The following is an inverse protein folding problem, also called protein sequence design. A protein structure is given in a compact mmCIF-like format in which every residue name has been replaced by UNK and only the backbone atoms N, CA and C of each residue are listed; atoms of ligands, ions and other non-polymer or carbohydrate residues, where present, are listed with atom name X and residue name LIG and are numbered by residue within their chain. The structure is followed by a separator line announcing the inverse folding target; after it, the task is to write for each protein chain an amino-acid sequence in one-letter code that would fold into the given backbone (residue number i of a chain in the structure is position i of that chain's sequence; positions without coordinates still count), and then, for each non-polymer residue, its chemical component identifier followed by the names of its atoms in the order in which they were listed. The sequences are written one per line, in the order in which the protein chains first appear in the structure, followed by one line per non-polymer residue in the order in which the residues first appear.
data_IF_601377045353
#
_entry.id   IF_601377045353
#
_cell.length_a   1.000
_cell.length_b   1.000
_cell.length_c   1.000
_cell.angle_alpha   90.00
_cell.angle_beta   90.00
_cell.angle_gamma   90.00
#
_symmetry.space_group_name_H-M   'P 1'
#
loop_
_entity.id
_entity.type
_entity.pdbx_description
1 polymer ?
#
# COMPACT_ATOMS: atom_id res chain seq x y z
N UNK A 1 6.73 5.14 -9.70
CA UNK A 1 5.97 5.08 -7.87
C UNK A 1 5.02 3.96 -7.79
N UNK A 2 5.02 3.84 -6.64
CA UNK A 2 3.90 3.04 -6.23
C UNK A 2 2.65 3.82 -6.03
N UNK A 3 1.02 2.66 -5.98
CA UNK A 3 0.40 3.47 -6.07
C UNK A 3 -0.42 2.44 -5.24
N UNK A 4 -2.37 2.84 -5.12
CA UNK A 4 -3.00 2.67 -3.89
C UNK A 4 -3.40 1.16 -4.17
N UNK A 5 -3.08 0.40 -3.07
CA UNK A 5 -3.20 -1.19 -3.67
C UNK A 5 -4.29 -1.73 -3.30
N UNK A 6 -5.38 -1.59 -2.24
CA UNK A 6 -6.83 -1.35 -1.82
C UNK A 6 -7.65 -1.38 -3.62
N UNK A 7 -7.23 -0.51 -4.21
CA UNK A 7 -7.71 -0.61 -5.27
C UNK A 7 -7.94 -2.14 -6.59
N UNK A 8 -6.86 -3.33 -6.34
CA UNK A 8 -7.01 -4.22 -6.76
C UNK A 8 -7.48 -5.01 -6.49
N UNK A 9 -7.58 -5.05 -5.06
CA UNK A 9 -8.21 -6.11 -4.47
C UNK A 9 -9.09 -6.92 -4.99
N UNK A 10 -9.92 -7.34 -5.75
CA UNK A 10 -10.79 -7.51 -6.35
C UNK A 10 -10.31 -8.30 -7.92
N UNK A 11 -8.79 -7.82 -8.40
CA UNK A 11 -8.53 -8.72 -9.30
C UNK A 11 -7.06 -9.79 -8.94
N UNK A 12 -7.06 -9.27 -7.59
CA UNK A 12 -5.83 -10.36 -6.79
C UNK A 12 -5.98 -11.39 -7.02
N UNK A 13 -7.27 -12.28 -6.74
CA UNK A 13 -7.22 -14.06 -6.58
C UNK A 13 -7.34 -14.53 -8.04
N UNK A 14 -7.72 -13.68 -9.21
CA UNK A 14 -7.50 -14.16 -10.44
C UNK A 14 -6.33 -13.89 -10.88
N UNK A 15 -5.37 -12.96 -10.62
CA UNK A 15 -4.06 -12.81 -11.14
C UNK A 15 -3.47 -14.07 -10.19
N UNK A 16 -3.54 -13.96 -9.09
CA UNK A 16 -2.82 -15.23 -8.49
C UNK A 16 -3.07 -16.62 -8.88
N UNK A 17 -4.23 -17.11 -9.04
CA UNK A 17 -4.36 -17.98 -10.06
C UNK A 17 -4.18 -18.13 -11.20
N UNK A 18 -3.44 -17.05 -11.85
CA UNK A 18 -3.32 -17.37 -13.31
C UNK A 18 -1.34 -17.31 -13.27
N UNK A 19 -1.13 -16.36 -12.89
CA UNK A 19 0.39 -15.91 -12.42
C UNK A 19 1.41 -17.00 -11.16
N UNK A 20 0.55 -17.22 -10.57
CA UNK A 20 1.56 -17.89 -9.33
C UNK A 20 2.03 -16.87 -8.85
N UNK A 21 1.66 -15.05 -8.90
CA UNK A 21 2.69 -14.64 -7.96
C UNK A 21 2.58 -14.86 -6.68
N UNK A 22 3.94 -14.48 -6.49
CA UNK A 22 4.11 -14.93 -5.00
C UNK A 22 4.57 -13.46 -3.92
N UNK A 23 5.20 -12.21 -4.95
CA UNK A 23 5.27 -11.44 -4.01
C UNK A 23 4.39 -10.13 -4.71
N UNK A 24 3.49 -9.27 -3.91
CA UNK A 24 3.17 -7.57 -4.69
C UNK A 24 3.67 -6.82 -3.99
N UNK A 25 4.26 -5.44 -4.60
CA UNK A 25 5.38 -4.23 -4.09
C UNK A 25 3.72 -3.36 -4.49
N UNK A 26 3.87 -2.78 -3.17
CA UNK A 26 2.78 -1.06 -3.75
C UNK A 26 3.01 -0.44 -2.32
N UNK A 27 1.58 0.12 -2.33
CA UNK A 27 1.50 1.50 -0.99
C UNK A 27 0.04 1.88 -0.82
N UNK A 28 -0.07 1.97 0.27
CA UNK A 28 -1.29 2.21 1.11
C UNK A 28 -1.26 1.04 1.81
N UNK A 29 -1.02 -0.39 1.66
CA UNK A 29 -1.96 -1.54 1.80
C UNK A 29 -3.03 -2.03 1.30
N UNK A 30 -3.36 -3.13 2.19
CA UNK A 30 -4.72 -3.54 1.99
C UNK A 30 -5.48 -4.24 3.66
N UNK A 31 -6.43 -5.01 3.24
CA UNK A 31 -7.40 -4.63 4.50
C UNK A 31 -6.57 -6.38 4.86
N UNK A 32 -6.92 -6.46 6.67
CA UNK A 32 -5.96 -7.76 6.87
C UNK A 32 -6.90 -9.02 6.41
N UNK A 33 -8.25 -8.69 5.88
CA UNK A 33 -8.79 -10.08 5.32
C UNK A 33 -8.75 -10.09 4.21
N UNK A 34 -8.46 -9.10 2.94
CA UNK A 34 -7.32 -9.54 1.67
C UNK A 34 -6.21 -9.93 1.95
N UNK A 35 -5.45 -10.11 2.87
CA UNK A 35 -4.23 -10.63 3.41
C UNK A 35 -4.59 -12.18 4.01
N UNK A 36 -5.31 -12.47 4.47
CA UNK A 36 -5.95 -13.68 5.08
C UNK A 36 -6.71 -14.40 4.17
N UNK A 37 -7.65 -14.01 3.21
CA UNK A 37 -8.15 -14.61 2.09
C UNK A 37 -7.83 -15.03 1.11
N UNK A 38 -7.05 -14.10 0.85
CA UNK A 38 -6.41 -14.20 -0.80
C UNK A 38 -5.14 -14.22 -0.69
N UNK A 39 -4.10 -13.54 0.15
CA UNK A 39 -2.56 -13.57 -0.17
C UNK A 39 -2.44 -15.28 0.47
N UNK A 40 -2.15 -15.56 1.69
CA UNK A 40 -1.64 -17.12 2.52
C UNK A 40 -2.50 -17.85 1.83
N UNK A 41 -3.63 -17.61 0.94
CA UNK A 41 -4.04 -18.89 -0.01
C UNK A 41 -3.08 -18.94 -0.88
N UNK A 42 -2.58 -17.92 -1.68
CA UNK A 42 -1.99 -17.84 -2.56
C UNK A 42 -0.79 -18.23 -2.31
N UNK A 43 0.00 -18.37 -1.06
CA UNK A 43 1.44 -18.40 -0.60
C UNK A 43 2.16 -17.11 -0.94
N UNK A 44 1.97 -16.01 -0.65
CA UNK A 44 2.09 -14.78 -1.46
C UNK A 44 2.03 -13.58 0.09
N UNK A 45 3.48 -12.66 0.04
CA UNK A 45 3.50 -11.74 0.50
C UNK A 45 2.95 -10.50 -0.29
N UNK A 46 3.17 -9.42 1.03
CA UNK A 46 2.46 -7.95 0.48
C UNK A 46 3.68 -6.95 0.67
N UNK A 47 4.61 -6.81 -0.03
CA UNK A 47 5.53 -5.47 0.41
C UNK A 47 5.58 -4.13 -0.18
N UNK A 48 5.40 -3.29 1.00
CA UNK A 48 4.79 -1.66 0.96
C UNK A 48 6.07 -0.86 0.33
N UNK A 49 6.79 0.22 -0.34
CA UNK A 49 7.02 0.95 -0.67
C UNK A 49 7.35 1.81 0.41
N UNK A 50 8.70 2.29 0.97
CA UNK A 50 8.85 3.38 1.91
C UNK A 50 8.82 4.55 1.64
N UNK A 51 8.07 5.53 2.08
CA UNK A 51 8.09 7.24 1.81
C UNK A 51 7.15 6.96 0.75
N UNK A 52 6.70 8.47 0.54
CA UNK A 52 5.74 8.95 -0.16
C UNK A 52 6.59 9.41 -1.55
N UNK A 53 6.24 9.69 -2.96
CA UNK A 53 6.68 10.15 -3.80
C UNK A 53 8.30 9.87 -4.07
N UNK A 54 8.71 8.47 -3.67
CA UNK A 54 10.19 8.04 -4.02
C UNK A 54 10.37 7.28 -5.19
N UNK A 55 9.50 7.01 -6.56
CA UNK A 55 9.66 6.80 -7.52
C UNK A 55 10.61 6.82 -8.10
N UNK A 56 11.26 7.69 -8.40
CA UNK A 56 12.64 8.37 -9.09
C UNK A 56 13.89 7.63 -8.12
N UNK A 57 14.21 7.60 -6.91
CA UNK A 57 14.71 6.82 -6.36
C UNK A 57 14.35 5.11 -6.86
N UNK A 58 13.53 4.65 -6.42
CA UNK A 58 12.98 3.49 -7.05
C UNK A 58 13.91 2.89 -8.35
N UNK A 59 13.58 4.14 -9.41
CA UNK A 59 13.86 4.18 -10.60
C UNK A 59 15.14 3.87 -11.16
N UNK A 60 16.01 4.03 -10.54
CA UNK A 60 17.19 3.92 -9.97
C UNK A 60 17.82 2.37 -10.27
N UNK A 61 17.15 1.98 -9.38
CA UNK A 61 17.30 -0.17 -9.51
C UNK A 61 17.27 -0.36 -10.85
N UNK A 62 16.31 0.01 -11.75
CA UNK A 62 15.65 -0.23 -13.15
C UNK A 62 17.12 -0.51 -13.86
N UNK A 63 17.65 -1.57 -14.25
CA UNK A 63 18.42 -2.13 -15.25
C UNK A 63 18.32 -1.96 -16.70
N UNK A 64 17.03 -2.46 -17.16
CA UNK A 64 16.95 -2.51 -18.38
C UNK A 64 14.98 -2.57 -18.34
N UNK A 65 14.70 -2.06 -19.34
CA UNK A 65 13.36 -2.78 -19.82
C UNK A 65 13.42 -3.34 -20.43
N UNK A 66 12.37 -5.05 -20.29
CA UNK A 66 13.08 -5.80 -21.20
C UNK A 66 11.69 -6.01 -22.21
N UNK A 67 10.22 -5.47 -21.24
CA UNK A 67 9.62 -5.21 -22.41
C UNK A 67 8.17 -4.27 -21.59
N UNK A 68 7.36 -3.89 -22.55
CA UNK A 68 5.95 -2.71 -22.50
C UNK A 68 4.97 -3.92 -23.36
N UNK A 69 4.11 -4.07 -22.62
CA UNK A 69 2.39 -4.56 -23.29
C UNK A 69 1.73 -3.65 -23.14
N UNK A 70 0.68 -2.74 -23.96
CA UNK A 70 -0.16 -2.44 -24.06
C UNK A 70 0.08 -1.08 -23.59
N UNK A 71 1.18 -0.48 -24.42
CA UNK A 71 2.31 1.05 -24.38
C UNK A 71 0.86 1.86 -25.01
N UNK A 72 0.25 1.34 -26.37
CA UNK A 72 -0.37 2.56 -27.42
C UNK A 72 -1.94 2.37 -26.43
N UNK A 73 -2.40 1.13 -26.13
CA UNK A 73 -3.68 1.01 -25.60
C UNK A 73 -3.80 1.53 -24.20
N UNK A 74 -2.92 1.60 -23.36
CA UNK A 74 -3.22 1.88 -22.15
C UNK A 74 -2.49 3.03 -21.59
N UNK A 75 -1.44 3.19 -22.33
CA UNK A 75 -0.13 4.82 -22.05
C UNK A 75 0.63 4.46 -21.23
N UNK A 76 1.85 5.09 -20.55
CA UNK A 76 2.80 4.98 -20.36
C UNK A 76 2.37 4.48 -18.60
N UNK A 77 1.48 4.72 -18.31
CA UNK A 77 1.13 4.87 -16.65
C UNK A 77 0.16 3.24 -16.54
N UNK A 78 -0.49 3.21 -17.09
CA UNK A 78 -1.35 1.90 -17.39
C UNK A 78 -0.62 0.43 -18.02
N UNK A 79 0.47 0.72 -18.53
CA UNK A 79 0.86 -0.70 -19.37
C UNK A 79 1.57 -1.26 -18.50
N UNK A 80 1.44 -2.69 -18.84
CA UNK A 80 2.03 -3.45 -18.23
C UNK A 80 3.87 -3.83 -18.64
N UNK A 81 4.87 -3.23 -17.57
CA UNK A 81 6.22 -2.96 -17.99
C UNK A 81 6.53 -4.38 -17.37
N UNK A 82 8.01 -4.90 -17.78
CA UNK A 82 8.77 -5.98 -17.37
C UNK A 82 9.77 -5.42 -17.28
N UNK A 83 10.28 -5.41 -15.90
CA UNK A 83 11.87 -4.77 -15.73
C UNK A 83 12.90 -5.48 -15.20
N UNK A 84 14.43 -5.12 -15.76
CA UNK A 84 15.20 -6.30 -14.77
C UNK A 84 15.10 -4.90 -13.99
N UNK A 85 15.51 -5.44 -12.61
CA UNK A 85 16.35 -4.33 -11.35
C UNK A 85 17.35 -4.99 -10.72
N UNK A 86 18.31 -4.54 -10.46
CA UNK A 86 18.48 -5.01 -9.09
C UNK A 86 18.95 -4.30 -7.92
N UNK A 87 18.62 -4.61 -6.70
CA UNK A 87 18.80 -3.97 -4.84
C UNK A 87 17.84 -2.90 -5.01
N UNK A 88 16.58 -3.31 -5.86
CA UNK A 88 14.99 -2.74 -5.82
C UNK A 88 14.44 -2.64 -4.28
N UNK A 89 14.44 -1.18 -3.76
CA UNK A 89 14.02 -1.04 -2.19
C UNK A 89 14.95 0.40 -1.62
N UNK A 90 14.64 0.13 -0.32
CA UNK A 90 14.00 -0.71 0.53
C UNK A 90 12.65 -0.89 0.40
N UNK A 91 11.88 -2.03 1.12
CA UNK A 91 10.67 -2.22 1.14
C UNK A 91 10.72 -3.09 2.41
N UNK A 92 9.31 -3.01 2.99
CA UNK A 92 8.98 -3.56 4.25
C UNK A 92 7.82 -4.83 4.12
N UNK A 93 8.22 -5.34 4.53
CA UNK A 93 7.32 -6.28 4.82
C UNK A 93 5.98 -5.91 5.16
N UNK A 94 5.00 -5.68 4.95
CA UNK A 94 3.34 -5.40 5.41
C UNK A 94 2.47 -6.75 5.63
N UNK A 95 2.72 -7.15 4.79
CA UNK A 95 1.65 -8.91 5.33
C UNK A 95 2.84 -9.94 4.75
N UNK A 96 2.68 -10.55 6.22
CA UNK A 96 3.34 -12.02 5.78
C UNK A 96 2.68 -13.15 5.23
N UNK A 97 3.12 -14.70 5.42
CA UNK A 97 2.48 -15.47 4.81
C UNK A 97 1.48 -16.19 6.13
N UNK A 98 1.19 -15.74 6.71
CA UNK A 98 0.39 -15.98 7.81
C UNK A 98 -1.17 -14.48 8.00
N UNK A 99 -0.77 -13.69 7.14
CA UNK A 99 -1.89 -12.67 6.56
C UNK A 99 -1.70 -11.25 8.25
N UNK A 100 -0.68 -11.63 8.77
CA UNK A 100 -0.16 -10.57 9.46
C UNK A 100 0.29 -9.36 8.96
N UNK A 101 -0.56 -8.59 9.54
CA UNK A 101 -0.66 -6.76 8.65
C UNK A 101 0.40 -6.11 9.74
N UNK A 102 1.32 -5.63 9.54
CA UNK A 102 2.10 -4.97 9.97
C UNK A 102 1.45 -3.32 10.47
N UNK A 103 1.02 -3.12 9.80
CA UNK A 103 0.00 -1.53 9.69
C UNK A 103 -0.98 -2.18 10.53
N UNK A 104 -1.71 -2.38 10.76
CA UNK A 104 -2.47 -2.84 11.59
C UNK A 104 -2.58 -3.36 13.17
N UNK A 105 -1.42 -4.15 13.34
CA UNK A 105 -0.47 -4.05 14.56
C UNK A 105 0.02 -3.04 14.89
N UNK A 106 0.42 -1.94 14.52
CA UNK A 106 0.99 -0.93 14.70
C UNK A 106 0.06 0.10 15.21
N UNK A 107 -1.32 0.49 14.15
CA UNK A 107 -2.04 0.69 14.35
C UNK A 107 -2.78 0.76 15.75
N UNK A 108 -3.25 -0.71 16.18
CA UNK A 108 -3.82 -0.96 16.71
C UNK A 108 -3.02 -0.39 18.25
N UNK A 109 -1.56 -0.53 18.82
CA UNK A 109 -0.81 -0.52 19.64
C UNK A 109 -0.46 1.49 19.41
N UNK A 110 -0.61 1.90 18.56
CA UNK A 110 -0.60 3.24 18.70
C UNK A 110 -2.12 3.83 19.08
N UNK A 111 -3.11 3.17 18.25
CA UNK A 111 -4.46 3.99 18.89
C UNK A 111 -4.83 3.74 20.38
N UNK A 112 -4.53 2.77 20.97
CA UNK A 112 -4.83 2.56 22.81
C UNK A 112 -4.20 4.23 22.96
N UNK A 113 -3.25 5.24 22.62
CA UNK A 113 -2.60 6.01 23.35
C UNK A 113 -2.63 6.98 22.66
N UNK A 114 -3.54 7.64 21.63
CA UNK A 114 -3.94 8.11 21.09
C UNK A 114 -4.01 9.70 21.35
N UNK A 115 -5.65 9.29 22.24
CA UNK A 115 -6.72 9.77 22.55
C UNK A 115 -6.01 10.64 23.74
N UNK A 116 -5.07 9.84 24.85
CA UNK A 116 -3.93 10.94 25.56
C UNK A 116 -2.87 11.88 24.92
N UNK A 117 -2.61 11.47 23.97
CA UNK A 117 -1.93 12.98 23.27
C UNK A 117 -2.54 14.10 22.51
N UNK A 118 -4.09 13.65 22.55
CA UNK A 118 -5.06 15.19 22.39
C UNK A 118 -5.60 15.96 23.95
N UNK A 119 -5.30 14.95 24.40
CA UNK A 119 -5.42 15.97 26.25
C UNK A 119 -4.57 17.09 26.58
N UNK A 120 -5.58 18.05 26.65
CA UNK A 120 -4.97 19.00 27.13
C UNK A 120 -4.78 20.29 25.83
N UNK A 121 -4.43 19.51 24.55
CA UNK A 121 -4.36 20.90 23.35
C UNK A 121 -6.17 21.57 23.47
N UNK A 122 -5.24 22.87 22.61
CA UNK A 122 -5.88 23.82 22.69
C UNK A 122 -6.97 23.48 21.46
N UNK A 123 -8.07 24.31 21.13
CA UNK A 123 -8.93 24.44 19.79
C UNK A 123 -8.09 25.07 19.05
N UNK A 124 -8.06 24.80 17.75
CA UNK A 124 -7.95 25.17 16.57
C UNK A 124 -8.21 26.96 16.56
N UNK A 125 -7.68 28.26 16.51
CA UNK A 125 -7.83 29.42 16.55
C UNK A 125 -8.45 29.93 15.57
N UNK A 126 -8.18 29.03 14.31
CA UNK A 126 -9.38 28.80 13.24
C UNK A 126 -9.82 27.91 12.91
N UNK A 127 -11.58 27.33 12.76
CA UNK A 127 -11.96 26.58 12.36
C UNK A 127 -13.17 27.20 11.00
N UNK A 128 -12.81 26.14 10.09
CA UNK A 128 -14.35 26.24 9.25
C UNK A 128 -15.19 25.59 9.55
N UNK A 129 -16.74 26.26 9.50
CA UNK A 129 -17.85 25.90 9.27
C UNK A 129 -17.89 24.02 8.83
N UNK A 130 -17.85 23.08 10.09
CA UNK A 130 -18.12 22.38 9.84
C UNK A 130 -16.39 21.18 10.17
N UNK A 131 -15.56 21.68 10.37
CA UNK A 131 -14.59 21.24 10.87
C UNK A 131 -14.28 20.65 12.53
N UNK A 132 -13.88 19.15 12.43
CA UNK A 132 -14.17 19.09 14.03
C UNK A 132 -12.72 18.41 14.42
N UNK A 133 -12.78 17.56 15.36
CA UNK A 133 -11.12 18.03 15.76
C UNK A 133 -11.87 16.27 16.38
N UNK A 134 -13.22 15.39 16.84
CA UNK A 134 -13.52 14.56 16.89
C UNK A 134 -13.99 13.53 15.80
N UNK A 135 -13.29 12.86 15.24
CA UNK A 135 -12.88 11.88 14.32
C UNK A 135 -14.15 10.91 14.44
N UNK A 136 -15.41 11.07 15.31
CA UNK A 136 -16.69 10.34 15.23
C UNK A 136 -17.50 11.58 14.43
N UNK A 137 -17.15 12.98 14.65
CA UNK A 137 -17.86 13.91 14.23
C UNK A 137 -17.41 14.41 12.76
N UNK A 138 -16.29 13.61 11.92
CA UNK A 138 -15.81 14.24 10.80
C UNK A 138 -16.60 13.65 9.30
N UNK A 139 -17.63 14.64 8.82
CA UNK A 139 -17.90 14.58 7.52
C UNK A 139 -17.46 14.41 6.41
N UNK A 140 -17.19 12.91 6.41
CA UNK A 140 -16.22 13.08 4.47
C UNK A 140 -17.53 12.68 4.15
#
# INVERSE_FOLDING_TARGET
TATASFRFSGSLPGWFEKTGCKVIIGKGGMSPENYRDIFVPAGAVYLTTVGYGTGALLGRCIKKVEAAHWLDELGIAQAMWVLRVENFGPLIVESDLEGNSLFEQQNARINQRIAMLYEGLKEPALRRHGETDDKTEELI
#
